data_IF_542127801063
#
_entry.id   IF_542127801063
#
_cell.length_a   1.000
_cell.length_b   1.000
_cell.length_c   1.000
_cell.angle_alpha   90.00
_cell.angle_beta   90.00
_cell.angle_gamma   90.00
#
_symmetry.space_group_name_H-M   'P 1'
#
loop_
_entity.id
_entity.type
_entity.pdbx_description
1 polymer ?
#
# COMPACT_ATOMS: atom_id res chain seq x y z
N UNK A 1 8.63 10.95 22.27
CA UNK A 1 7.65 10.09 22.05
C UNK A 1 6.78 10.58 21.64
N UNK A 2 6.00 10.78 20.43
CA UNK A 2 4.94 11.26 20.02
C UNK A 2 3.74 10.65 19.83
N UNK A 3 2.51 10.53 21.04
CA UNK A 3 1.68 9.66 21.42
C UNK A 3 0.83 9.54 20.44
N UNK A 4 0.48 10.51 19.83
CA UNK A 4 -0.73 10.71 18.87
C UNK A 4 -0.22 9.81 17.37
N UNK A 5 1.31 9.97 17.28
CA UNK A 5 1.70 9.34 16.30
C UNK A 5 1.46 7.67 16.52
N UNK A 6 2.13 7.60 17.50
CA UNK A 6 1.51 5.95 18.48
C UNK A 6 0.29 5.69 18.28
N UNK A 7 -0.71 6.09 18.50
CA UNK A 7 -1.92 5.61 18.46
C UNK A 7 -2.62 5.68 16.96
N UNK A 8 -2.34 6.66 16.28
CA UNK A 8 -2.89 6.76 14.98
C UNK A 8 -2.09 5.28 14.51
N UNK A 9 -0.82 4.87 14.22
CA UNK A 9 -0.03 3.66 13.65
C UNK A 9 -0.55 2.67 14.08
N UNK A 10 -0.72 2.16 15.68
CA UNK A 10 -1.49 1.42 16.28
C UNK A 10 -2.42 0.97 15.81
N UNK A 11 -3.73 1.65 15.20
CA UNK A 11 -4.97 1.93 14.73
C UNK A 11 -5.45 1.46 13.16
N UNK A 12 -4.42 2.26 12.86
CA UNK A 12 -4.13 1.45 11.22
C UNK A 12 -3.53 0.41 10.83
N UNK A 13 -2.49 -0.23 12.04
CA UNK A 13 -2.09 -1.62 12.27
C UNK A 13 -3.30 -2.77 12.33
N UNK A 14 -4.73 -2.15 13.23
CA UNK A 14 -5.36 -2.64 13.60
C UNK A 14 -6.21 -2.89 12.72
N UNK A 15 -6.57 -1.85 12.17
CA UNK A 15 -7.87 -1.75 10.88
C UNK A 15 -6.86 -2.28 9.63
N UNK A 16 -5.77 -2.56 9.74
CA UNK A 16 -5.24 -3.30 8.46
C UNK A 16 -5.67 -4.71 9.16
N UNK A 17 -5.52 -5.49 9.70
CA UNK A 17 -5.82 -6.84 10.89
C UNK A 17 -7.63 -6.91 10.45
N UNK A 18 -8.20 -5.92 10.71
CA UNK A 18 -9.74 -6.21 10.59
C UNK A 18 -9.97 -6.25 8.99
N UNK A 19 -9.47 -5.50 8.53
CA UNK A 19 -9.96 -4.97 7.12
C UNK A 19 -8.87 -6.39 6.32
N UNK A 20 -8.43 -6.88 6.78
CA UNK A 20 -7.58 -7.84 5.60
C UNK A 20 -8.67 -9.10 6.26
N UNK A 21 -8.61 -9.35 7.34
CA UNK A 21 -9.65 -11.14 7.81
C UNK A 21 -10.92 -10.64 7.20
N UNK A 22 -11.65 -9.42 7.09
CA UNK A 22 -13.01 -9.64 7.20
C UNK A 22 -13.03 -9.55 5.67
N UNK A 23 -12.22 -9.02 5.03
CA UNK A 23 -12.39 -8.94 3.78
C UNK A 23 -12.02 -10.18 2.66
N UNK A 24 -11.23 -11.17 3.50
CA UNK A 24 -11.22 -12.40 2.82
C UNK A 24 -12.19 -13.16 3.20
N UNK A 25 -12.91 -13.42 4.42
CA UNK A 25 -14.37 -14.08 4.92
C UNK A 25 -15.40 -13.45 3.95
N UNK A 26 -15.52 -11.71 4.09
CA UNK A 26 -16.96 -11.90 3.55
C UNK A 26 -16.76 -11.50 2.40
N UNK A 27 -15.96 -10.16 1.79
CA UNK A 27 -16.05 -9.59 0.18
C UNK A 27 -15.52 -10.19 -1.08
N UNK A 28 -13.64 -11.10 -0.86
CA UNK A 28 -13.53 -12.10 -1.71
C UNK A 28 -14.32 -13.29 -1.96
N UNK A 29 -14.54 -13.81 -0.86
CA UNK A 29 -15.55 -14.47 -0.73
C UNK A 29 -16.60 -14.82 -1.56
N UNK A 30 -17.59 -13.76 -1.69
CA UNK A 30 -18.69 -13.56 -2.23
C UNK A 30 -18.10 -13.11 -3.69
N UNK A 31 -17.17 -12.19 -3.93
CA UNK A 31 -17.12 -12.07 -5.07
C UNK A 31 -16.51 -13.11 -6.25
N UNK A 32 -15.60 -14.52 -5.61
CA UNK A 32 -15.48 -15.50 -6.17
C UNK A 32 -16.72 -16.13 -6.53
N UNK A 33 -17.55 -16.29 -5.75
CA UNK A 33 -18.91 -16.41 -6.76
C UNK A 33 -19.83 -15.81 -7.34
N UNK A 34 -19.35 -14.49 -7.51
CA UNK A 34 -19.92 -13.69 -8.35
C UNK A 34 -19.86 -14.17 -9.97
N UNK A 35 -21.00 -13.79 -10.77
CA UNK A 35 -21.44 -13.75 -12.03
C UNK A 35 -20.33 -12.48 -12.83
N UNK A 36 -19.48 -12.30 -12.53
CA UNK A 36 -18.85 -10.91 -12.86
C UNK A 36 -17.13 -11.18 -13.63
N UNK A 37 -16.84 -10.25 -14.35
CA UNK A 37 -15.73 -10.85 -15.60
C UNK A 37 -14.64 -10.59 -14.44
N UNK A 38 -13.34 -12.14 -15.02
CA UNK A 38 -12.62 -11.91 -14.17
C UNK A 38 -11.19 -10.74 -13.77
N UNK A 39 -11.78 -9.75 -14.65
CA UNK A 39 -10.84 -8.92 -14.83
C UNK A 39 -11.44 -8.14 -13.66
N UNK A 40 -13.03 -8.12 -13.40
CA UNK A 40 -13.27 -6.81 -12.22
C UNK A 40 -13.33 -7.90 -10.95
N UNK A 41 -12.92 -9.08 -10.90
CA UNK A 41 -13.15 -9.68 -9.68
C UNK A 41 -11.64 -9.72 -9.49
N UNK A 42 -10.45 -9.45 -10.18
CA UNK A 42 -9.29 -9.45 -9.75
C UNK A 42 -8.64 -7.75 -9.41
N UNK A 43 -9.69 -6.43 -10.09
CA UNK A 43 -9.88 -5.60 -9.78
C UNK A 43 -9.89 -5.06 -8.09
N UNK A 44 -11.13 -5.77 -7.81
CA UNK A 44 -11.74 -5.51 -6.15
C UNK A 44 -10.72 -6.27 -5.29
N UNK A 45 -10.31 -7.78 -5.83
CA UNK A 45 -9.42 -8.41 -4.67
C UNK A 45 -8.36 -7.78 -4.68
N UNK A 46 -7.63 -7.08 -5.90
CA UNK A 46 -5.90 -6.47 -5.91
C UNK A 46 -6.40 -5.38 -5.20
N UNK A 47 -7.40 -4.22 -4.92
CA UNK A 47 -7.67 -3.04 -4.42
C UNK A 47 -7.97 -3.07 -2.78
N UNK A 48 -8.44 -4.11 -2.42
CA UNK A 48 -8.49 -4.97 -1.18
C UNK A 48 -7.19 -5.09 -0.30
N UNK A 49 -6.00 -5.83 -1.19
CA UNK A 49 -4.99 -6.05 -0.36
C UNK A 49 -4.03 -5.39 -0.64
N UNK A 50 -4.29 -3.97 -1.92
CA UNK A 50 -3.62 -2.92 -1.83
C UNK A 50 -3.69 -1.81 -0.79
N UNK A 51 -5.54 -1.99 0.00
CA UNK A 51 -5.41 -0.89 0.74
C UNK A 51 -4.54 -1.54 2.07
N UNK A 52 -5.18 -2.99 2.71
CA UNK A 52 -4.30 -4.05 3.42
C UNK A 52 -3.31 -3.59 4.02
N UNK A 53 -2.67 -3.85 2.64
CA UNK A 53 -0.73 -3.36 3.26
C UNK A 53 -0.42 -1.80 3.07
N UNK A 54 -1.18 -0.76 2.47
CA UNK A 54 -0.96 0.06 3.09
C UNK A 54 -1.19 0.67 3.96
N UNK A 55 -2.38 0.51 4.63
CA UNK A 55 -2.58 0.51 6.62
C UNK A 55 -1.37 0.24 7.12
N UNK A 56 -1.07 -1.75 6.61
CA UNK A 56 -0.08 -1.79 7.19
C UNK A 56 1.48 -1.27 7.26
N UNK A 57 1.32 -1.01 6.51
CA UNK A 57 3.10 -0.05 6.01
C UNK A 57 3.24 1.27 6.43
N UNK A 58 1.86 1.68 6.62
CA UNK A 58 2.20 3.14 7.01
C UNK A 58 1.65 3.41 8.62
N UNK A 59 1.05 2.25 9.18
CA UNK A 59 0.66 1.83 10.65
C UNK A 59 2.35 1.61 11.19
N UNK A 60 2.99 1.03 10.45
CA UNK A 60 4.42 0.38 10.86
C UNK A 60 4.78 1.59 11.08
N UNK A 61 4.86 2.09 9.95
CA UNK A 61 5.76 3.52 9.92
C UNK A 61 5.55 4.60 10.82
N UNK A 62 4.21 4.87 10.61
CA UNK A 62 3.85 6.06 12.11
C UNK A 62 4.39 5.91 13.26
N UNK A 63 4.39 4.17 13.75
CA UNK A 63 4.75 3.79 15.06
C UNK A 63 6.29 4.49 15.04
N UNK A 64 7.17 3.50 14.07
CA UNK A 64 8.44 4.15 14.07
C UNK A 64 8.41 5.59 14.33
N UNK A 65 7.92 6.45 13.64
CA UNK A 65 8.08 7.69 13.53
C UNK A 65 7.34 8.44 14.82
N UNK A 66 6.90 7.79 15.59
CA UNK A 66 6.32 8.12 16.81
C UNK A 66 7.59 8.14 18.28
N UNK A 67 8.78 7.15 18.00
CA UNK A 67 9.74 7.75 18.33
C UNK A 67 10.60 8.09 18.10
N UNK A 68 10.92 8.65 16.75
CA UNK A 68 11.70 9.80 16.19
C UNK A 68 11.68 11.34 16.26
N UNK A 69 12.59 12.01 16.65
CA UNK A 69 12.40 13.58 16.98
C UNK A 69 11.88 14.25 15.38
N UNK A 70 11.09 15.46 15.96
CA UNK A 70 10.31 15.72 14.83
C UNK A 70 10.80 16.43 13.88
N UNK A 71 12.41 16.97 14.34
CA UNK A 71 13.30 17.75 13.16
C UNK A 71 13.87 16.55 11.70
N UNK A 72 13.57 15.10 12.22
CA UNK A 72 13.86 14.06 11.54
C UNK A 72 13.17 13.48 10.84
N UNK A 73 11.67 13.96 11.09
CA UNK A 73 10.47 13.06 10.79
C UNK A 73 9.83 13.96 9.43
N UNK A 74 10.36 15.35 9.22
CA UNK A 74 9.65 16.21 8.02
C UNK A 74 11.00 15.31 6.64
N UNK A 75 11.97 15.06 7.30
CA UNK A 75 12.62 14.54 6.22
C UNK A 75 12.84 13.06 5.73
N UNK A 76 11.85 12.52 6.61
CA UNK A 76 11.74 10.67 5.67
C UNK A 76 10.50 10.61 5.62
N UNK A 77 9.24 11.72 5.51
CA UNK A 77 8.28 11.43 4.62
C UNK A 77 8.12 11.49 3.48
N UNK A 78 9.00 11.98 2.49
CA UNK A 78 9.29 11.48 1.33
C UNK A 78 9.75 9.94 1.02
N UNK A 79 10.45 9.43 1.67
CA UNK A 79 11.09 8.28 2.24
C UNK A 79 9.87 7.16 2.56
N UNK A 80 8.67 7.68 3.23
CA UNK A 80 7.72 7.07 3.33
C UNK A 80 6.59 7.11 2.21
N UNK A 81 6.38 8.03 1.63
CA UNK A 81 5.99 8.17 0.03
C UNK A 81 6.26 6.92 -0.73
N UNK A 82 7.23 7.02 -0.77
CA UNK A 82 8.38 5.71 -1.76
C UNK A 82 7.90 4.39 -1.30
N UNK A 83 8.04 4.05 0.24
CA UNK A 83 7.62 2.96 0.76
C UNK A 83 6.69 2.60 0.27
N UNK A 84 5.31 3.53 0.09
CA UNK A 84 4.15 3.17 0.24
C UNK A 84 3.65 2.82 -1.54
N UNK A 85 4.00 3.58 -2.29
CA UNK A 85 4.00 3.12 -3.47
C UNK A 85 4.85 1.72 -3.87
N UNK A 86 6.02 1.46 -3.50
CA UNK A 86 6.65 0.53 -3.99
C UNK A 86 5.68 -0.64 -3.42
N UNK A 87 5.39 -0.57 -1.75
CA UNK A 87 4.62 -1.88 -1.02
C UNK A 87 3.17 -1.82 -2.09
N UNK A 88 2.77 -0.93 -2.35
CA UNK A 88 1.73 -0.73 -3.29
C UNK A 88 1.53 -1.89 -4.48
N UNK A 89 2.92 -1.52 -5.52
CA UNK A 89 3.38 -2.30 -6.35
C UNK A 89 3.43 -3.58 -6.58
N UNK A 90 3.88 -3.70 -5.23
CA UNK A 90 4.52 -5.39 -4.86
C UNK A 90 3.26 -5.69 -4.49
N UNK A 91 2.37 -5.68 -3.79
CA UNK A 91 0.90 -6.24 -3.41
C UNK A 91 0.13 -6.56 -4.37
N UNK A 92 0.12 -5.21 -5.62
CA UNK A 92 -0.57 -5.26 -6.98
C UNK A 92 0.36 -6.70 -7.61
N UNK A 93 0.81 -6.82 -8.11
CA UNK A 93 1.85 -7.18 -8.78
C UNK A 93 1.48 -9.21 -8.29
N UNK A 94 1.88 -8.91 -6.90
CA UNK A 94 2.11 -10.47 -6.52
C UNK A 94 0.60 -11.08 -6.59
N UNK A 95 -0.79 -10.20 -6.20
CA UNK A 95 -1.74 -10.64 -6.25
C UNK A 95 -2.58 -11.34 -7.97
N UNK A 96 -1.69 -9.95 -8.41
CA UNK A 96 -1.93 -10.42 -9.99
C UNK A 96 -1.52 -11.56 -10.56
N UNK A 97 -0.18 -11.99 -10.38
CA UNK A 97 0.83 -12.91 -10.54
C UNK A 97 -0.31 -14.30 -10.07
N UNK A 98 -0.62 -14.50 -8.75
CA UNK A 98 -0.32 -15.76 -7.97
C UNK A 98 -2.49 -15.84 -7.91
N UNK A 99 -3.11 -14.98 -8.17
CA UNK A 99 -4.58 -15.26 -8.52
C UNK A 99 -5.13 -14.59 -9.92
N UNK A 100 -4.62 -14.29 -10.49
CA UNK A 100 -5.62 -13.28 -11.77
C UNK A 100 -3.93 -13.28 -13.35
N UNK A 101 -3.15 -14.25 -13.17
CA UNK A 101 -2.48 -14.05 -14.25
C UNK A 101 -2.24 -13.49 -15.65
N UNK A 102 -3.24 -13.87 -16.21
CA UNK A 102 -4.08 -12.68 -17.32
C UNK A 102 -4.43 -11.69 -17.47
N UNK A 103 -4.48 -11.13 -15.97
CA UNK A 103 -5.16 -9.91 -16.16
C UNK A 103 -3.85 -8.64 -15.74
N UNK A 104 -2.17 -9.23 -15.57
CA UNK A 104 -1.31 -8.55 -15.62
C UNK A 104 -1.06 -7.61 -16.72
N UNK A 105 -1.14 -8.05 -17.86
CA UNK A 105 -0.71 -7.27 -19.10
C UNK A 105 -1.51 -5.90 -18.96
N UNK A 106 -2.78 -5.68 -18.71
CA UNK A 106 -3.83 -4.49 -18.73
C UNK A 106 -3.65 -3.77 -17.26
N UNK A 107 -2.53 -4.07 -17.05
CA UNK A 107 -2.11 -3.37 -15.62
C UNK A 107 -0.45 -2.70 -15.49
N UNK A 108 0.17 -2.65 -16.83
CA UNK A 108 1.27 -2.09 -16.90
C UNK A 108 1.06 -0.63 -16.65
N UNK A 109 0.56 -0.10 -17.33
CA UNK A 109 0.19 1.11 -16.76
C UNK A 109 0.26 1.83 -15.40
N UNK A 110 -0.72 1.34 -14.69
CA UNK A 110 -0.74 1.78 -13.38
C UNK A 110 0.89 1.41 -12.79
N UNK A 111 1.31 0.44 -12.72
CA UNK A 111 2.65 0.02 -12.30
C UNK A 111 3.83 1.14 -13.08
N UNK A 112 4.04 1.24 -14.02
CA UNK A 112 5.15 2.23 -14.79
C UNK A 112 5.05 3.41 -14.10
N UNK A 113 3.81 4.19 -14.40
CA UNK A 113 3.14 5.03 -13.71
C UNK A 113 4.14 5.46 -12.18
N UNK A 114 3.65 4.79 -11.51
CA UNK A 114 3.87 4.22 -10.06
C UNK A 114 5.39 4.40 -9.92
N UNK A 115 6.12 3.61 -10.64
CA UNK A 115 7.28 3.86 -10.88
C UNK A 115 7.99 4.91 -11.18
N UNK A 116 7.78 5.80 -12.30
CA UNK A 116 7.74 6.95 -12.63
C UNK A 116 7.87 8.16 -11.46
N UNK A 117 6.49 7.85 -10.93
CA UNK A 117 6.19 8.74 -9.52
C UNK A 117 7.32 8.50 -8.57
N UNK A 118 8.17 6.96 -8.17
CA UNK A 118 8.99 6.99 -7.14
C UNK A 118 10.31 7.83 -7.59
N UNK A 119 10.78 7.39 -8.86
CA UNK A 119 12.07 7.72 -9.42
C UNK A 119 11.92 9.60 -9.23
N UNK A 120 10.84 10.09 -9.83
CA UNK A 120 10.30 11.61 -9.31
C UNK A 120 11.10 12.08 -7.88
N UNK A 121 10.44 11.20 -6.67
CA UNK A 121 10.27 11.86 -5.63
C UNK A 121 11.88 11.42 -5.34
N UNK A 122 12.89 10.44 -5.87
CA UNK A 122 14.01 9.88 -5.34
C UNK A 122 14.85 10.98 -5.73
N UNK A 123 14.71 11.41 -7.01
CA UNK A 123 15.21 12.83 -8.10
C UNK A 123 14.88 14.01 -7.08
N UNK A 124 14.03 14.15 -6.89
CA UNK A 124 13.45 15.62 -6.06
C UNK A 124 14.13 15.63 -4.61
N UNK A 125 14.36 14.59 -3.46
CA UNK A 125 15.44 14.69 -2.51
C UNK A 125 16.26 14.90 -2.68
N UNK A 126 17.34 14.26 -3.95
CA UNK A 126 18.60 14.56 -4.38
C UNK A 126 18.93 15.58 -4.52
N UNK A 127 18.13 16.36 -5.46
CA UNK A 127 18.17 17.80 -5.57
C UNK A 127 18.16 18.93 -4.17
N UNK A 128 17.30 18.29 -3.63
CA UNK A 128 16.74 19.29 -2.57
C UNK A 128 18.25 19.07 -1.56
N UNK A 129 18.96 18.15 -1.56
CA UNK A 129 19.88 18.03 -0.48
C UNK A 129 21.33 18.58 -1.35
N UNK A 130 21.14 18.99 -2.39
CA UNK A 130 22.78 19.55 -2.93
C UNK A 130 22.64 20.95 -3.08
#
# INVERSE_FOLDING_TARGET
>A
MNVLYLLAGLAAVTTAILHGRWGEKTIIRELKQASITDLAKAGFTVAWHQITAMLTVSGIAIIVLSFIPSMVAFATAGILIVVLYLGNILVFLMVCKRKFPDVIRSTYYPVFNSVAMIVLIILGIIVKNV
#
